data_IF_126585104278
#
_entry.id   IF_126585104278
#
_cell.length_a   1.000
_cell.length_b   1.000
_cell.length_c   1.000
_cell.angle_alpha   90.00
_cell.angle_beta   90.00
_cell.angle_gamma   90.00
#
_symmetry.space_group_name_H-M   'P 1'
#
loop_
_entity.id
_entity.type
_entity.pdbx_description
1 polymer ?
#
# COMPACT_ATOMS: atom_id res chain seq x y z
N UNK A 1 -76.80 -52.86 -44.58
CA UNK A 1 -74.94 -53.10 -44.02
C UNK A 1 -74.54 -51.69 -44.38
N UNK A 2 -74.69 -50.75 -43.29
CA UNK A 2 -74.38 -49.34 -42.96
C UNK A 2 -73.05 -49.32 -42.47
N UNK A 3 -72.04 -48.33 -43.08
CA UNK A 3 -70.72 -48.20 -43.03
C UNK A 3 -71.11 -47.02 -42.57
N UNK A 4 -70.26 -46.59 -40.96
CA UNK A 4 -70.43 -45.58 -40.25
C UNK A 4 -69.07 -44.83 -40.28
N UNK A 5 -68.31 -43.61 -41.51
CA UNK A 5 -67.14 -43.15 -41.77
C UNK A 5 -66.76 -42.38 -40.17
N UNK A 6 -65.87 -42.60 -39.29
CA UNK A 6 -65.44 -41.77 -37.94
C UNK A 6 -64.43 -40.83 -38.87
N UNK A 7 -64.32 -39.60 -38.17
CA UNK A 7 -63.44 -38.22 -38.86
C UNK A 7 -62.17 -37.99 -37.98
N UNK A 8 -61.40 -38.45 -38.60
CA UNK A 8 -59.74 -38.00 -38.38
C UNK A 8 -59.56 -36.42 -38.02
N UNK A 9 -59.02 -36.67 -36.18
CA UNK A 9 -59.28 -35.38 -35.40
C UNK A 9 -57.28 -35.25 -35.72
N UNK A 10 -57.01 -34.16 -36.38
CA UNK A 10 -55.77 -33.34 -36.65
C UNK A 10 -55.35 -32.58 -35.25
N UNK A 11 -54.60 -33.07 -34.70
CA UNK A 11 -53.52 -32.86 -33.43
C UNK A 11 -52.98 -31.49 -33.88
N UNK A 12 -53.08 -30.47 -33.65
CA UNK A 12 -52.10 -29.26 -33.91
C UNK A 12 -51.44 -29.43 -32.73
N UNK A 13 -50.32 -29.60 -32.51
CA UNK A 13 -49.23 -29.56 -31.62
C UNK A 13 -48.67 -27.96 -31.89
N UNK A 14 -49.21 -27.01 -30.51
CA UNK A 14 -48.48 -26.19 -30.32
C UNK A 14 -47.34 -26.24 -29.69
N UNK A 15 -46.10 -25.43 -30.96
CA UNK A 15 -44.38 -25.47 -30.71
C UNK A 15 -44.21 -24.65 -29.03
N UNK A 16 -44.24 -24.85 -28.11
CA UNK A 16 -43.65 -23.69 -26.85
C UNK A 16 -42.54 -23.32 -27.13
N UNK A 17 -41.96 -22.36 -27.92
CA UNK A 17 -40.67 -21.71 -28.20
C UNK A 17 -40.32 -21.25 -26.96
N UNK A 18 -39.74 -21.36 -25.74
CA UNK A 18 -39.46 -20.79 -24.53
C UNK A 18 -37.99 -20.07 -25.37
N UNK A 19 -37.93 -18.76 -25.14
CA UNK A 19 -37.16 -17.71 -25.00
C UNK A 19 -36.22 -17.83 -24.02
N UNK A 20 -34.90 -18.09 -24.17
CA UNK A 20 -34.34 -17.73 -23.28
C UNK A 20 -33.79 -16.54 -23.38
N UNK A 21 -34.08 -15.93 -22.28
CA UNK A 21 -33.39 -14.44 -21.74
C UNK A 21 -31.99 -14.93 -21.54
N UNK A 22 -31.14 -14.66 -22.03
CA UNK A 22 -29.72 -14.45 -21.68
C UNK A 22 -29.51 -13.12 -21.21
N UNK A 23 -29.59 -13.01 -19.75
CA UNK A 23 -29.07 -12.06 -19.00
C UNK A 23 -27.82 -11.38 -19.33
N UNK A 24 -27.09 -10.54 -20.00
CA UNK A 24 -25.87 -9.70 -19.78
C UNK A 24 -25.28 -10.12 -18.15
N UNK A 25 -24.21 -11.18 -18.30
CA UNK A 25 -23.34 -11.27 -16.95
C UNK A 25 -22.88 -9.72 -17.04
N UNK A 26 -23.50 -9.04 -15.81
CA UNK A 26 -22.86 -7.94 -15.31
C UNK A 26 -21.13 -7.89 -15.40
N UNK A 27 -20.54 -7.59 -16.02
CA UNK A 27 -18.97 -7.79 -15.53
C UNK A 27 -18.80 -6.38 -14.08
N UNK A 28 -18.80 -6.98 -13.39
CA UNK A 28 -18.14 -6.14 -12.46
C UNK A 28 -17.12 -5.49 -13.05
N UNK A 29 -16.97 -4.19 -13.36
CA UNK A 29 -15.93 -2.96 -13.52
C UNK A 29 -15.53 -2.95 -12.45
N UNK A 30 -13.93 -3.86 -12.74
CA UNK A 30 -12.85 -3.78 -11.44
C UNK A 30 -12.56 -2.00 -11.37
N UNK A 31 -13.94 -1.49 -10.28
CA UNK A 31 -13.58 -0.64 -9.34
C UNK A 31 -12.18 -0.01 -8.87
N UNK A 32 -11.62 0.59 -9.34
CA UNK A 32 -10.16 1.39 -9.00
C UNK A 32 -10.05 1.28 -7.60
N UNK A 33 -9.30 0.95 -7.08
CA UNK A 33 -9.62 0.63 -5.05
C UNK A 33 -9.73 2.33 -4.67
N UNK A 34 -10.61 2.15 -3.74
CA UNK A 34 -10.60 3.95 -3.16
C UNK A 34 -9.01 4.24 -2.63
N UNK A 35 -8.92 5.69 -2.02
CA UNK A 35 -7.52 5.47 -1.69
C UNK A 35 -7.84 4.87 -0.03
N UNK A 36 -9.13 4.65 0.73
CA UNK A 36 -8.88 4.01 1.98
C UNK A 36 -9.36 3.05 1.83
N UNK A 37 -9.16 2.03 0.69
CA UNK A 37 -9.39 0.63 0.85
C UNK A 37 -8.13 -0.13 1.59
N UNK A 38 -8.30 -1.01 2.32
CA UNK A 38 -7.45 -1.96 3.01
C UNK A 38 -6.48 -2.00 1.60
N UNK A 39 -7.00 -2.66 0.79
CA UNK A 39 -5.65 -3.13 -0.60
C UNK A 39 -4.68 -2.03 -0.50
N UNK A 40 -5.32 -0.63 -0.52
CA UNK A 40 -4.74 0.75 -0.97
C UNK A 40 -3.58 0.87 0.51
N UNK A 41 -3.79 0.59 1.56
CA UNK A 41 -3.85 1.45 2.40
C UNK A 41 -2.39 -0.02 2.96
N UNK A 42 -2.55 -1.21 3.25
CA UNK A 42 -2.36 -2.46 3.51
C UNK A 42 -1.17 -2.78 1.91
N UNK A 43 -1.47 -2.73 1.11
CA UNK A 43 -1.18 -3.48 0.00
C UNK A 43 -0.44 -2.91 -1.49
N UNK A 44 -0.62 -1.54 -0.87
CA UNK A 44 -0.08 -0.70 -2.26
C UNK A 44 0.61 -1.12 -3.28
N UNK A 45 0.58 -1.92 -4.48
CA UNK A 45 1.43 -2.07 -5.31
C UNK A 45 2.47 -1.46 -5.51
N UNK A 46 2.37 -0.36 -5.88
CA UNK A 46 3.35 0.78 -6.45
C UNK A 46 4.28 1.53 -5.25
N UNK A 47 4.23 0.90 -3.62
CA UNK A 47 4.90 1.29 -2.62
C UNK A 47 5.66 -0.28 -2.41
N UNK A 48 6.94 -0.30 -2.44
CA UNK A 48 7.99 -1.35 -2.37
C UNK A 48 7.59 -1.93 -0.42
N UNK A 49 7.48 -3.19 0.02
CA UNK A 49 7.45 -3.75 0.90
C UNK A 49 8.81 -4.35 1.29
N UNK A 50 8.88 -4.06 2.60
CA UNK A 50 10.04 -4.50 3.40
C UNK A 50 9.64 -5.67 4.26
N UNK A 51 10.72 -6.52 4.89
CA UNK A 51 10.69 -7.54 5.71
C UNK A 51 9.74 -8.77 5.11
N UNK A 52 8.66 -9.63 5.58
CA UNK A 52 8.32 -10.75 4.77
C UNK A 52 6.79 -10.04 4.19
N UNK A 53 7.58 -10.09 2.82
CA UNK A 53 6.58 -10.17 1.83
C UNK A 53 4.95 -10.77 1.99
N UNK A 54 5.10 -12.24 2.49
CA UNK A 54 3.93 -12.86 2.71
C UNK A 54 3.89 -12.81 4.26
N UNK A 55 4.28 -11.65 4.85
CA UNK A 55 3.87 -11.67 6.87
C UNK A 55 2.55 -11.95 6.81
N UNK A 56 2.10 -12.21 7.84
CA UNK A 56 1.07 -12.90 8.69
C UNK A 56 0.08 -11.50 9.27
N UNK A 57 1.27 -10.11 9.66
CA UNK A 57 0.76 -9.08 9.57
C UNK A 57 1.54 -7.71 8.92
N UNK A 58 0.83 -7.11 8.76
CA UNK A 58 1.20 -5.88 7.89
C UNK A 58 1.44 -5.09 8.82
N UNK A 59 2.41 -3.86 8.75
CA UNK A 59 2.57 -2.62 9.49
C UNK A 59 2.63 -1.69 7.86
N UNK A 60 2.51 -0.72 8.46
CA UNK A 60 2.43 0.48 7.65
C UNK A 60 3.04 1.78 8.43
N UNK A 61 3.49 2.68 8.61
CA UNK A 61 4.56 3.94 8.88
C UNK A 61 3.93 5.04 7.67
N UNK A 62 2.92 5.57 8.15
CA UNK A 62 3.09 7.41 7.72
C UNK A 62 4.26 8.31 8.60
N UNK A 63 5.61 8.63 7.51
CA UNK A 63 6.24 9.09 7.54
C UNK A 63 7.11 10.23 7.12
N UNK A 64 7.97 10.85 7.83
CA UNK A 64 8.95 11.92 6.76
C UNK A 64 9.88 11.65 7.15
N UNK A 65 10.83 11.78 6.27
CA UNK A 65 12.53 11.69 6.41
C UNK A 65 13.47 12.89 7.56
N UNK A 66 12.66 13.65 7.74
CA UNK A 66 12.87 14.78 8.70
C UNK A 66 12.56 14.68 9.76
N UNK A 67 11.83 14.13 10.05
CA UNK A 67 10.55 13.74 11.22
C UNK A 67 11.88 13.04 12.65
N UNK A 68 12.06 14.15 13.34
CA UNK A 68 12.51 13.50 14.48
C UNK A 68 12.12 12.43 15.24
N UNK A 69 11.20 12.19 15.30
CA UNK A 69 9.75 11.01 15.77
C UNK A 69 10.37 9.37 15.10
N UNK A 70 9.99 9.48 14.09
CA UNK A 70 10.51 8.66 12.64
C UNK A 70 11.62 8.32 12.77
N UNK A 71 12.30 9.02 12.82
CA UNK A 71 14.11 8.99 13.22
C UNK A 71 14.29 7.88 14.45
N UNK A 72 13.81 8.39 15.25
CA UNK A 72 14.10 7.76 16.86
C UNK A 72 13.31 6.74 16.54
N UNK A 73 12.09 6.23 16.27
CA UNK A 73 11.46 4.96 16.20
C UNK A 73 11.88 3.84 15.01
N UNK A 74 12.79 4.14 14.20
CA UNK A 74 13.15 3.63 13.24
C UNK A 74 14.18 1.98 13.62
N UNK A 75 15.18 2.29 14.22
CA UNK A 75 15.98 1.20 14.71
C UNK A 75 15.03 0.27 15.64
N UNK A 76 13.81 0.39 16.29
CA UNK A 76 13.29 -0.43 16.81
C UNK A 76 11.98 -1.09 16.47
N UNK A 77 11.94 -0.42 15.64
CA UNK A 77 11.06 -1.05 14.10
C UNK A 77 11.50 -2.07 13.40
N UNK A 78 12.70 -1.53 13.10
CA UNK A 78 13.11 -2.42 11.91
C UNK A 78 13.68 -4.13 12.84
N UNK A 79 14.52 -3.72 14.19
CA UNK A 79 14.91 -5.19 15.07
C UNK A 79 13.86 -5.72 15.03
N UNK A 80 12.43 -5.11 15.52
CA UNK A 80 11.17 -6.03 15.62
C UNK A 80 10.87 -6.34 14.26
N UNK A 81 10.48 -6.11 13.33
CA UNK A 81 10.14 -6.96 11.95
C UNK A 81 11.25 -7.35 11.34
N UNK A 82 12.57 -7.55 11.78
CA UNK A 82 13.80 -8.71 11.52
C UNK A 82 13.60 -9.80 12.75
N UNK A 83 13.54 -9.47 13.95
CA UNK A 83 13.39 -11.06 15.28
C UNK A 83 12.01 -11.34 14.83
N UNK A 84 10.56 -11.09 14.46
CA UNK A 84 9.55 -11.41 14.26
C UNK A 84 9.80 -12.38 12.65
N UNK A 85 10.21 -11.74 11.95
CA UNK A 85 10.28 -12.32 10.47
C UNK A 85 9.15 -12.68 9.66
N UNK A 86 7.81 -12.50 10.29
CA UNK A 86 6.32 -12.51 9.99
C UNK A 86 5.39 -11.15 9.50
N UNK A 87 6.86 -10.43 9.73
CA UNK A 87 5.87 -8.69 9.76
C UNK A 87 6.30 -8.90 8.14
N UNK A 88 5.53 -7.91 7.40
CA UNK A 88 5.85 -7.27 6.30
C UNK A 88 5.52 -5.79 6.43
N UNK A 89 6.24 -4.94 6.05
CA UNK A 89 6.54 -3.37 6.65
C UNK A 89 6.16 -2.72 5.38
N UNK A 90 5.48 -1.66 5.53
CA UNK A 90 5.07 -0.36 4.13
C UNK A 90 5.30 0.58 4.37
N UNK A 91 6.08 1.27 3.92
CA UNK A 91 6.88 2.81 4.09
C UNK A 91 5.81 4.02 3.20
N UNK A 92 5.06 4.66 3.69
CA UNK A 92 4.11 5.70 3.15
C UNK A 92 4.43 6.85 3.27
N UNK A 93 5.45 7.22 2.00
CA UNK A 93 6.13 9.01 2.23
C UNK A 93 4.54 9.86 2.37
N UNK A 94 5.07 10.45 3.29
CA UNK A 94 3.95 11.55 3.68
C UNK A 94 5.30 13.16 4.53
N UNK A 95 5.66 13.61 3.25
CA UNK A 95 6.58 14.55 3.59
C UNK A 95 6.26 15.90 4.10
N UNK A 96 5.77 16.58 5.25
CA UNK A 96 5.26 17.59 5.78
C UNK A 96 6.50 18.52 6.37
N UNK A 97 7.57 17.88 6.67
CA UNK A 97 8.88 18.97 6.84
C UNK A 97 8.93 20.11 6.18
N UNK A 98 8.52 20.31 4.72
CA UNK A 98 9.35 21.34 3.72
C UNK A 98 9.79 20.55 2.46
N UNK A 99 10.71 21.14 1.58
CA UNK A 99 10.69 21.24 0.69
C UNK A 99 11.71 20.05 0.43
N UNK A 100 12.90 19.95 1.05
CA UNK A 100 13.66 18.89 1.73
C UNK A 100 13.31 17.17 1.76
N UNK A 101 12.87 17.37 2.78
CA UNK A 101 11.47 15.91 3.10
C UNK A 101 11.21 15.46 1.75
N UNK A 102 10.24 16.43 1.13
CA UNK A 102 9.48 15.87 -0.55
C UNK A 102 10.59 15.49 -1.31
N UNK A 103 11.85 16.06 -1.28
CA UNK A 103 13.17 15.92 -2.20
C UNK A 103 13.32 14.31 -1.89
N UNK A 104 13.58 14.30 -0.63
CA UNK A 104 14.21 13.32 0.13
C UNK A 104 13.06 12.24 -0.47
N UNK A 105 11.90 12.19 -0.19
CA UNK A 105 10.49 10.87 -0.74
C UNK A 105 11.05 10.95 -1.78
N UNK A 106 10.94 11.85 -2.67
CA UNK A 106 11.26 11.68 -4.03
C UNK A 106 12.18 11.01 -4.64
N UNK A 107 13.47 11.04 -4.04
CA UNK A 107 14.15 10.24 -4.69
C UNK A 107 14.64 8.90 -3.79
N UNK A 108 13.81 8.57 -2.66
CA UNK A 108 14.12 7.22 -1.96
C UNK A 108 13.02 6.49 -2.81
N UNK A 109 11.09 6.75 -3.39
CA UNK A 109 10.38 6.07 -4.18
C UNK A 109 11.68 6.23 -5.71
N UNK A 110 12.22 6.86 -6.47
CA UNK A 110 12.60 6.71 -7.23
C UNK A 110 13.93 5.57 -7.29
N UNK A 111 14.75 5.67 -6.29
CA UNK A 111 15.75 4.43 -6.26
C UNK A 111 15.01 2.84 -6.10
N UNK A 112 13.40 2.78 -6.28
CA UNK A 112 12.78 1.87 -6.19
C UNK A 112 13.15 1.11 -8.21
N UNK A 113 13.26 1.93 -8.67
CA UNK A 113 13.82 1.80 -10.22
C UNK A 113 15.00 0.98 -10.27
N UNK A 114 16.14 1.31 -9.06
CA UNK A 114 17.55 0.66 -9.29
C UNK A 114 17.54 -0.30 -8.28
N UNK A 115 16.07 -0.69 -7.84
CA UNK A 115 15.93 -1.78 -6.65
C UNK A 115 16.63 -1.71 -5.14
N UNK A 116 17.01 -0.43 -5.35
CA UNK A 116 17.37 0.31 -3.81
C UNK A 116 16.79 0.90 -2.68
N UNK A 117 15.14 0.50 -2.95
CA UNK A 117 14.48 1.58 -2.38
C UNK A 117 14.47 1.20 -0.40
N UNK A 118 15.13 -0.15 0.09
CA UNK A 118 15.11 -0.45 1.79
C UNK A 118 16.66 0.88 1.48
N UNK A 119 17.32 0.34 0.96
CA UNK A 119 19.30 1.37 1.36
C UNK A 119 18.70 2.65 1.10
N UNK A 120 18.16 3.09 0.33
CA UNK A 120 17.38 4.87 0.21
C UNK A 120 16.59 5.15 1.52
N UNK A 121 15.86 4.17 1.85
CA UNK A 121 14.95 4.83 3.16
C UNK A 121 15.39 4.59 4.48
N UNK A 122 16.58 3.70 4.62
CA UNK A 122 17.79 3.20 5.70
C UNK A 122 18.14 4.69 5.62
N UNK A 123 19.51 4.89 4.57
CA UNK A 123 20.32 6.28 4.15
C UNK A 123 19.61 7.58 4.59
N UNK A 124 18.88 7.44 4.17
CA UNK A 124 17.77 8.92 4.64
C UNK A 124 17.28 9.11 5.86
N UNK A 125 16.68 7.83 6.19
CA UNK A 125 16.07 8.05 8.00
C UNK A 125 17.05 7.93 9.03
N UNK A 126 18.34 7.39 8.85
CA UNK A 126 19.60 7.57 9.74
C UNK A 126 20.03 9.07 9.45
N UNK A 127 19.90 9.87 8.56
CA UNK A 127 20.29 11.35 8.65
C UNK A 127 20.01 11.85 10.10
N UNK A 128 20.40 12.38 11.15
CA UNK A 128 21.00 13.39 12.09
C UNK A 128 20.53 14.70 11.96
N UNK A 129 21.26 15.19 10.76
CA UNK A 129 21.00 16.49 10.79
C UNK A 129 19.92 17.33 9.71
N UNK A 130 19.66 18.06 9.86
CA UNK A 130 18.50 18.95 9.20
C UNK A 130 18.53 18.47 7.48
N UNK A 131 18.26 18.07 6.70
CA UNK A 131 17.86 18.05 5.10
C UNK A 131 18.28 18.96 4.34
N UNK A 132 19.43 18.93 3.54
CA UNK A 132 19.21 19.92 2.02
C UNK A 132 19.68 18.39 0.90
N UNK A 133 19.33 18.92 0.06
CA UNK A 133 19.81 18.12 -1.33
C UNK A 133 21.40 17.39 -1.27
N UNK A 134 22.27 18.32 -0.44
CA UNK A 134 23.53 17.48 -1.15
C UNK A 134 23.89 16.50 0.25
N UNK A 135 22.95 16.78 1.11
CA UNK A 135 23.15 15.84 2.49
C UNK A 135 22.30 14.71 1.70
N UNK A 136 21.46 14.43 1.22
CA UNK A 136 20.22 13.88 0.83
C UNK A 136 21.45 12.93 -0.67
N UNK A 137 21.63 13.91 -1.64
CA UNK A 137 22.40 12.73 -2.61
C UNK A 137 23.57 12.35 -2.01
N UNK A 138 24.34 12.83 -1.24
CA UNK A 138 25.81 12.34 -0.49
C UNK A 138 24.95 11.03 0.44
N UNK A 139 23.98 10.86 0.78
CA UNK A 139 23.87 9.82 2.08
C UNK A 139 23.23 8.52 1.05
N UNK A 140 22.60 9.03 -0.32
CA UNK A 140 22.41 8.03 -1.49
C UNK A 140 23.44 7.48 -2.17
N UNK A 141 24.80 8.55 -2.27
CA UNK A 141 25.89 7.88 -2.53
C UNK A 141 26.77 6.71 -1.96
N UNK A 142 26.24 7.10 -0.51
CA UNK A 142 27.37 6.26 0.17
C UNK A 142 26.34 4.87 0.44
N UNK A 143 25.21 5.06 0.00
CA UNK A 143 24.33 3.72 0.01
C UNK A 143 24.50 2.73 -0.90
N UNK A 144 25.09 3.74 -2.07
CA UNK A 144 25.65 2.65 -3.61
C UNK A 144 24.39 3.23 -4.36
N UNK A 145 23.30 4.11 -4.04
CA UNK A 145 22.71 4.24 -5.05
C UNK A 145 23.52 5.97 -6.05
N UNK A 146 22.79 5.73 -7.17
CA UNK A 146 23.02 6.99 -8.33
C UNK A 146 22.11 7.84 -8.23
N UNK A 147 22.55 8.88 -7.51
CA UNK A 147 21.69 9.81 -7.51
C UNK A 147 21.39 10.88 -8.88
N UNK A 148 22.03 10.88 -9.70
CA UNK A 148 21.61 11.13 -11.25
C UNK A 148 20.99 10.14 -11.91
N UNK A 149 20.99 8.92 -11.68
CA UNK A 149 19.98 7.88 -12.20
C UNK A 149 18.39 8.33 -11.21
N UNK A 150 18.77 7.99 -9.96
CA UNK A 150 17.56 8.32 -9.68
C UNK A 150 16.79 9.96 -9.88
N UNK A 151 17.12 10.86 -9.82
CA UNK A 151 16.48 11.98 -10.65
C UNK A 151 16.19 11.66 -11.84
N UNK A 152 17.04 11.18 -12.81
CA UNK A 152 16.56 10.69 -14.51
C UNK A 152 15.02 9.96 -13.64
N UNK A 153 15.38 8.61 -13.19
CA UNK A 153 13.78 7.94 -12.82
C UNK A 153 13.26 8.97 -12.42
N UNK A 154 12.99 9.49 -11.77
CA UNK A 154 12.29 10.56 -10.70
C UNK A 154 11.27 11.47 -12.10
N UNK A 155 12.24 11.91 -12.60
CA UNK A 155 11.93 12.63 -13.99
C UNK A 155 10.90 11.80 -14.99
N UNK A 156 11.01 10.35 -14.99
CA UNK A 156 10.55 9.62 -16.30
C UNK A 156 8.89 9.39 -15.23
N UNK A 157 9.18 9.62 -14.48
CA UNK A 157 7.89 8.56 -13.14
C UNK A 157 7.35 9.82 -12.10
N UNK A 158 7.44 10.71 -12.96
CA UNK A 158 7.54 12.08 -11.86
C UNK A 158 5.46 11.92 -11.59
N UNK A 159 4.73 11.50 -12.20
CA UNK A 159 3.34 11.29 -12.19
C UNK A 159 3.11 10.51 -11.65
N UNK A 160 3.80 9.34 -11.25
CA UNK A 160 3.57 8.01 -10.50
C UNK A 160 4.09 8.27 -9.27
N UNK A 161 5.07 8.85 -8.95
CA UNK A 161 5.47 9.30 -7.97
C UNK A 161 4.91 10.79 -7.00
N UNK A 162 4.34 11.32 -7.61
CA UNK A 162 3.53 12.37 -7.11
C UNK A 162 2.28 11.50 -7.02
N UNK A 163 1.52 10.99 -7.81
CA UNK A 163 0.42 10.33 -7.20
C UNK A 163 0.08 9.46 -5.65
N UNK A 164 1.51 9.00 -5.89
CA UNK A 164 1.90 7.89 -4.45
C UNK A 164 1.66 9.09 -3.25
N UNK A 165 2.23 9.97 -3.33
CA UNK A 165 2.69 11.29 -2.30
C UNK A 165 1.48 11.71 -1.92
N UNK A 166 0.53 12.36 -2.76
CA UNK A 166 -0.68 12.44 -2.93
C UNK A 166 -1.63 11.41 -2.07
N UNK A 167 -1.40 10.46 -2.29
CA UNK A 167 -3.02 9.43 -2.04
C UNK A 167 -1.97 9.03 -0.62
N UNK A 168 -0.54 9.09 0.06
CA UNK A 168 -0.50 9.19 1.07
C UNK A 168 -0.45 9.65 1.91
N UNK A 169 -0.84 11.31 1.62
CA UNK A 169 -1.13 12.22 2.59
C UNK A 169 -2.47 12.60 2.55
N UNK A 170 -3.71 11.90 1.67
CA UNK A 170 -4.88 11.46 1.78
C UNK A 170 -5.23 10.70 2.63
N UNK A 171 -4.59 9.59 2.37
CA UNK A 171 -4.84 8.36 3.63
C UNK A 171 -4.24 9.03 5.13
N UNK A 172 -3.15 9.18 5.18
CA UNK A 172 -2.90 9.75 6.25
C UNK A 172 -4.02 11.07 7.25
N UNK A 173 -4.00 11.91 6.38
CA UNK A 173 -5.30 12.77 6.43
C UNK A 173 -6.67 11.81 7.09
N UNK A 174 -7.20 11.77 6.33
CA UNK A 174 -8.07 10.97 6.70
C UNK A 174 -8.71 9.70 7.77
N UNK A 175 -7.21 8.75 7.72
CA UNK A 175 -7.19 8.39 9.46
C UNK A 175 -6.86 9.26 10.50
N UNK A 176 -6.90 10.52 9.81
CA UNK A 176 -6.69 11.43 11.80
C UNK A 176 -5.63 11.18 12.19
N UNK A 177 -4.42 10.90 11.50
CA UNK A 177 -3.03 11.64 11.70
C UNK A 177 -3.13 12.63 11.71
N UNK A 178 -2.49 13.26 12.70
CA UNK A 178 -1.83 15.16 13.19
C UNK A 178 -0.46 15.17 12.73
N UNK A 179 -0.07 14.29 12.20
CA UNK A 179 1.78 14.24 12.13
C UNK A 179 2.55 12.54 12.18
N UNK A 180 3.90 13.21 11.77
CA UNK A 180 4.44 11.91 11.49
C UNK A 180 5.34 11.36 12.69
N UNK A 181 5.48 10.07 13.32
CA UNK A 181 5.06 9.31 12.48
C UNK A 181 3.53 8.90 12.97
N UNK A 182 3.00 8.01 11.99
CA UNK A 182 1.30 6.95 12.15
C UNK A 182 1.20 6.01 11.45
N UNK A 183 0.95 5.20 12.00
CA UNK A 183 1.20 3.63 12.19
C UNK A 183 -0.12 2.63 11.95
N UNK A 184 -0.47 2.27 10.71
CA UNK A 184 -1.25 0.90 10.82
C UNK A 184 -0.69 -0.31 11.42
N UNK A 185 -1.41 -1.21 12.37
CA UNK A 185 -0.73 -2.48 12.42
C UNK A 185 -1.77 -3.32 12.18
N UNK A 186 -2.29 -4.14 10.68
CA UNK A 186 -3.36 -5.01 10.57
C UNK A 186 -4.48 -4.11 10.29
N UNK A 187 -5.24 -4.13 11.25
CA UNK A 187 -6.55 -3.05 11.25
C UNK A 187 -6.02 -2.04 12.42
N UNK A 188 -5.50 -1.56 12.90
CA UNK A 188 -5.18 -0.67 14.25
C UNK A 188 -4.55 0.28 13.97
N UNK A 189 -5.54 1.30 14.09
CA UNK A 189 -4.47 3.11 13.88
C UNK A 189 -3.79 3.55 15.39
N UNK A 190 -2.29 3.60 15.32
CA UNK A 190 -1.69 3.48 16.04
C UNK A 190 -0.55 5.22 16.12
N UNK A 191 -1.09 6.04 16.66
CA UNK A 191 -0.29 7.64 16.37
C UNK A 191 0.91 7.60 17.19
N UNK A 192 1.49 8.43 16.59
CA UNK A 192 3.12 8.89 17.04
C UNK A 192 4.45 7.81 17.18
N UNK A 193 4.89 7.95 17.91
CA UNK A 193 6.30 7.05 18.35
C UNK A 193 5.88 6.50 19.27
N UNK A 194 5.38 4.88 19.30
CA UNK A 194 5.11 3.87 20.32
C UNK A 194 6.54 3.46 20.74
N UNK A 195 6.85 2.71 21.92
CA UNK A 195 8.18 2.28 22.16
C UNK A 195 8.03 0.95 21.35
N UNK A 196 9.24 -0.06 21.70
CA UNK A 196 9.11 -1.27 21.15
C UNK A 196 8.02 -2.37 21.69
N UNK A 197 8.04 -1.96 23.47
CA UNK A 197 6.99 -2.79 23.90
C UNK A 197 5.68 -2.26 23.48
N UNK A 198 4.93 -1.25 23.40
CA UNK A 198 3.98 -0.92 22.47
C UNK A 198 4.02 -1.35 21.22
N UNK A 199 4.82 -1.56 20.34
CA UNK A 199 5.08 -1.83 19.09
C UNK A 199 4.71 -3.50 19.34
N UNK A 200 5.18 -4.11 20.20
CA UNK A 200 5.23 -5.51 20.07
C UNK A 200 3.69 -5.84 20.60
N UNK A 201 3.02 -5.26 21.82
CA UNK A 201 1.79 -5.59 22.03
C UNK A 201 0.64 -5.33 21.28
N UNK A 202 0.80 -3.97 20.07
CA UNK A 202 0.07 -4.06 19.16
C UNK A 202 -0.27 -4.95 17.86
N UNK A 203 1.18 -5.31 17.74
CA UNK A 203 1.30 -7.02 16.62
C UNK A 203 0.75 -7.95 17.37
N UNK A 204 0.55 -8.12 18.48
CA UNK A 204 0.22 -9.58 19.22
C UNK A 204 -1.18 -9.32 19.46
N UNK A 205 -2.28 -8.20 19.38
CA UNK A 205 -3.36 -7.58 19.38
C UNK A 205 -3.71 -7.73 17.82
N UNK A 206 -2.88 -7.06 16.89
CA UNK A 206 -3.20 -7.77 15.72
C UNK A 206 -3.51 -8.69 14.89
N UNK A 207 -2.67 -9.50 15.80
CA UNK A 207 -2.68 -11.08 14.78
C UNK A 207 -3.94 -11.75 15.67
N UNK A 208 -4.18 -11.40 17.54
CA UNK A 208 -5.28 -12.31 17.84
C UNK A 208 -6.51 -11.69 17.20
N UNK A 209 -6.59 -10.16 16.63
CA UNK A 209 -7.60 -9.89 16.20
C UNK A 209 -7.92 -10.63 14.32
N UNK A 210 -7.41 -10.85 13.85
CA UNK A 210 -7.03 -11.32 12.72
C UNK A 210 -7.37 -12.96 12.51
N UNK A 211 -7.09 -13.89 14.10
CA UNK A 211 -7.59 -15.51 14.02
C UNK A 211 -9.24 -15.17 14.50
N UNK A 212 -9.47 -14.37 14.69
CA UNK A 212 -11.53 -14.26 15.32
C UNK A 212 -12.21 -13.86 14.15
N UNK A 213 -11.69 -13.58 13.15
CA UNK A 213 -12.30 -13.39 11.39
C UNK A 213 -12.41 -15.04 10.61
#
# INVERSE_FOLDING_TARGET
MMMIRLPSIFATALSLMAATVLLPAAHAEDAKPTPLSESSILRDPHIPALGNQKGDITIVEYFDYQCPYCRKVNPDLAKIVHDDGHIRLVFKDWPIFGDASVYAAKLALASKYQNKFAEAHEALISLREKLSEEKIEAALVTAGIDPNRAKSDLAANQSEIDAILARNHEQATALGFQGTPGFIIGHFRVPGAPNAEAFKQAIADARAAAHKK
#
